data_IF_052346129868
#
_entry.id   IF_052346129868
#
_cell.length_a   1.000
_cell.length_b   1.000
_cell.length_c   1.000
_cell.angle_alpha   90.00
_cell.angle_beta   90.00
_cell.angle_gamma   90.00
#
_symmetry.space_group_name_H-M   'P 1'
#
loop_
_entity.id
_entity.type
_entity.pdbx_description
1 polymer ?
#
# COMPACT_ATOMS: atom_id res chain seq x y z
N UNK A 1 -6.60 15.77 -22.49
CA UNK A 1 -6.18 15.30 -21.10
C UNK A 1 -6.63 13.69 -21.01
N UNK A 2 -6.03 12.46 -20.51
CA UNK A 2 -6.22 11.67 -19.43
C UNK A 2 -6.63 11.62 -17.91
N UNK A 3 -7.11 11.93 -17.38
CA UNK A 3 -7.29 11.86 -15.86
C UNK A 3 -7.29 10.40 -14.95
N UNK A 4 -6.55 10.26 -14.42
CA UNK A 4 -7.17 8.84 -13.46
C UNK A 4 -6.69 9.18 -11.74
N UNK A 5 -7.66 8.04 -11.50
CA UNK A 5 -7.27 8.00 -10.05
C UNK A 5 -6.93 6.81 -9.51
N UNK A 6 -6.67 6.78 -8.40
CA UNK A 6 -6.43 5.12 -7.44
C UNK A 6 -7.62 4.61 -7.43
N UNK A 7 -7.84 3.53 -7.73
CA UNK A 7 -9.19 2.34 -8.12
C UNK A 7 -8.56 1.62 -7.12
N UNK A 8 -8.12 1.84 -5.59
CA UNK A 8 -8.06 0.30 -4.15
C UNK A 8 -8.69 1.06 -3.22
N UNK A 9 -9.89 0.02 -3.03
CA UNK A 9 -9.98 0.26 -1.63
C UNK A 9 -10.00 -0.63 -0.83
N UNK A 10 -9.24 0.26 0.62
CA UNK A 10 -8.49 -0.45 1.38
C UNK A 10 -7.49 -1.08 0.77
N UNK A 11 -6.35 -0.98 -0.07
CA UNK A 11 -5.14 -1.66 -0.61
C UNK A 11 -5.23 -2.62 -1.56
N UNK A 12 -7.32 -2.83 -1.92
CA UNK A 12 -6.97 -3.79 -2.70
C UNK A 12 -7.72 -2.99 -3.85
N UNK A 13 -6.89 -3.76 -5.15
CA UNK A 13 -7.05 -2.71 -6.52
C UNK A 13 -6.12 -2.45 -7.18
N UNK A 14 -6.22 -1.34 -8.01
CA UNK A 14 -5.02 -0.86 -8.75
C UNK A 14 -5.08 0.55 -7.69
N UNK A 15 -2.92 0.52 -7.52
CA UNK A 15 -2.68 1.61 -6.71
C UNK A 15 -1.93 2.33 -7.39
N UNK A 16 -1.48 3.33 -7.08
CA UNK A 16 -0.12 4.04 -7.63
C UNK A 16 0.88 4.03 -6.45
N UNK A 17 1.89 3.22 -6.76
CA UNK A 17 3.31 2.99 -5.73
C UNK A 17 4.08 3.49 -7.04
N UNK A 18 5.08 3.83 -6.22
CA UNK A 18 6.94 3.94 -6.30
C UNK A 18 7.22 5.34 -6.72
N UNK A 19 6.51 6.11 -6.43
CA UNK A 19 6.52 7.59 -6.65
C UNK A 19 8.12 7.72 -6.61
N UNK A 20 8.65 9.03 -7.77
CA UNK A 20 10.15 9.70 -7.85
C UNK A 20 9.65 10.96 -8.51
N UNK A 21 10.38 11.73 -8.48
CA UNK A 21 10.61 12.70 -8.74
C UNK A 21 11.11 12.90 -9.88
N UNK A 22 10.89 13.71 -10.80
CA UNK A 22 10.80 13.71 -12.47
C UNK A 22 10.86 15.19 -12.86
N UNK A 23 12.14 15.80 -13.71
CA UNK A 23 12.07 16.93 -13.76
C UNK A 23 11.01 17.90 -14.28
N UNK A 24 10.72 19.01 -13.87
CA UNK A 24 9.77 20.31 -14.04
C UNK A 24 8.93 20.18 -13.34
N UNK A 25 8.98 19.67 -12.00
CA UNK A 25 7.70 19.44 -10.88
C UNK A 25 7.30 17.93 -10.91
N UNK A 26 7.35 17.36 -12.57
CA UNK A 26 6.82 15.92 -12.60
C UNK A 26 6.73 15.06 -11.17
N UNK A 27 6.32 14.19 -11.28
CA UNK A 27 6.57 12.30 -10.54
C UNK A 27 6.45 11.41 -11.96
N UNK A 28 7.66 10.47 -11.41
CA UNK A 28 7.22 9.19 -12.30
C UNK A 28 6.37 8.61 -11.19
N UNK A 29 5.52 7.79 -11.74
CA UNK A 29 4.85 6.83 -10.83
C UNK A 29 4.60 5.09 -11.29
N UNK A 30 4.36 4.64 -10.42
CA UNK A 30 3.70 2.90 -11.47
C UNK A 30 2.63 2.74 -10.63
N UNK A 31 1.78 1.99 -11.87
CA UNK A 31 0.66 1.63 -10.86
C UNK A 31 0.48 0.16 -11.08
N UNK A 32 -0.07 -0.12 -9.63
CA UNK A 32 0.33 -1.37 -9.07
C UNK A 32 -1.30 -2.55 -9.08
N UNK A 33 -1.38 -3.67 -9.55
CA UNK A 33 -2.60 -4.38 -8.87
C UNK A 33 -1.88 -4.50 -7.55
N UNK A 34 -2.69 -4.00 -6.07
CA UNK A 34 -2.46 -4.72 -5.04
C UNK A 34 -2.88 -5.38 -4.44
N UNK A 35 -2.91 -6.23 -3.38
CA UNK A 35 -3.93 -7.46 -2.07
C UNK A 35 -3.32 -6.58 -0.94
N UNK A 36 -3.99 -6.02 -0.06
CA UNK A 36 -3.76 -5.46 1.35
C UNK A 36 -2.70 -4.54 1.46
N UNK A 37 -2.16 -3.16 0.50
CA UNK A 37 -1.35 -2.44 -0.21
C UNK A 37 -0.34 -3.18 -0.26
N UNK A 38 0.22 -4.63 -1.09
CA UNK A 38 1.12 -5.39 -1.41
C UNK A 38 1.46 -5.65 -2.41
N UNK A 39 2.17 -4.93 -3.23
CA UNK A 39 2.28 -4.93 -4.73
C UNK A 39 2.44 -5.98 -5.32
N UNK A 40 1.00 -6.81 -6.39
CA UNK A 40 1.45 -7.81 -6.96
C UNK A 40 1.79 -7.89 -8.09
N UNK A 41 1.51 -6.81 -8.87
CA UNK A 41 1.63 -6.83 -10.27
C UNK A 41 2.06 -5.58 -10.69
N UNK A 42 2.92 -5.38 -11.57
CA UNK A 42 3.11 -3.74 -11.97
C UNK A 42 2.45 -3.92 -13.35
N UNK A 43 1.66 -2.55 -13.53
CA UNK A 43 0.94 -2.91 -14.70
C UNK A 43 1.79 -1.63 -15.96
N UNK A 44 2.12 -0.43 -15.07
CA UNK A 44 2.51 0.28 -16.17
C UNK A 44 3.55 1.74 -15.58
N UNK A 45 4.04 2.08 -15.75
CA UNK A 45 5.07 3.48 -15.20
C UNK A 45 4.42 4.52 -16.08
N UNK A 46 4.40 5.72 -15.38
CA UNK A 46 3.92 6.83 -15.98
C UNK A 46 4.16 7.99 -15.44
N UNK A 47 4.18 9.15 -16.12
CA UNK A 47 5.03 10.46 -15.79
C UNK A 47 3.22 11.21 -15.38
N UNK A 48 3.60 11.36 -14.48
CA UNK A 48 1.81 11.98 -13.68
C UNK A 48 2.43 13.81 -13.43
N UNK A 49 1.14 14.42 -13.21
CA UNK A 49 1.13 15.68 -12.37
C UNK A 49 0.09 15.52 -11.35
N UNK A 50 0.58 15.06 -10.22
CA UNK A 50 0.02 15.50 -9.35
C UNK A 50 -1.50 16.61 -9.09
N UNK A 51 -3.43 16.37 -8.87
CA UNK A 51 -3.47 17.72 -8.73
C UNK A 51 -4.69 16.92 -7.76
N UNK A 52 -4.97 18.04 -7.21
CA UNK A 52 -6.06 18.06 -5.93
C UNK A 52 -7.79 17.98 -6.57
N UNK A 53 -8.68 17.49 -6.47
CA UNK A 53 -10.03 17.39 -7.06
C UNK A 53 -10.94 18.23 -6.00
N UNK A 54 -10.96 19.85 -6.65
CA UNK A 54 -11.98 20.84 -6.41
C UNK A 54 -12.95 20.11 -6.01
N UNK A 55 -13.69 19.85 -4.61
CA UNK A 55 -15.62 19.31 -4.31
C UNK A 55 -16.20 19.41 -5.02
N UNK A 56 -17.06 19.00 -5.77
CA UNK A 56 -18.13 19.21 -5.93
C UNK A 56 -19.12 18.17 -7.07
N UNK A 57 -18.95 17.00 -6.74
CA UNK A 57 -19.84 16.03 -6.78
C UNK A 57 -19.92 14.70 -5.87
N UNK A 58 -21.47 15.21 -5.26
CA UNK A 58 -22.15 13.81 -4.29
C UNK A 58 -21.78 12.59 -4.16
N UNK A 59 -20.81 11.76 -4.49
CA UNK A 59 -20.75 10.18 -4.99
C UNK A 59 -19.60 9.47 -4.40
N UNK A 60 -18.40 11.03 -3.96
CA UNK A 60 -16.96 9.61 -3.84
C UNK A 60 -16.84 9.59 -2.18
N UNK A 61 -18.05 9.83 -1.54
CA UNK A 61 -17.50 9.51 0.37
C UNK A 61 -16.80 7.93 0.11
N UNK A 62 -17.00 6.96 -0.61
CA UNK A 62 -16.82 5.66 -0.49
C UNK A 62 -15.42 5.20 -1.17
N UNK A 63 -14.86 6.34 -1.77
CA UNK A 63 -13.30 6.36 -2.36
C UNK A 63 -12.55 6.82 -1.53
N UNK A 64 -11.48 6.70 -0.75
CA UNK A 64 -10.70 7.43 0.09
C UNK A 64 -9.98 8.48 -0.78
N UNK A 65 -10.24 9.55 -0.65
CA UNK A 65 -9.44 10.85 -0.31
C UNK A 65 -9.31 11.21 -1.94
N UNK A 66 -10.07 12.23 -2.82
CA UNK A 66 -9.95 12.80 -3.87
C UNK A 66 -8.95 13.59 -4.33
N UNK A 67 -7.66 12.50 -5.01
CA UNK A 67 -6.60 12.86 -5.34
C UNK A 67 -6.32 12.62 -6.96
N UNK A 68 -5.99 13.08 -7.69
CA UNK A 68 -6.36 13.06 -9.17
C UNK A 68 -4.75 12.89 -10.04
N UNK A 69 -4.54 12.45 -10.81
CA UNK A 69 -3.30 12.14 -11.85
C UNK A 69 -3.51 12.94 -12.76
N UNK A 70 -2.84 14.12 -13.38
CA UNK A 70 -2.88 14.05 -14.84
C UNK A 70 -1.65 13.12 -15.42
N UNK A 71 -2.24 12.66 -16.62
CA UNK A 71 -1.03 11.94 -17.74
C UNK A 71 -0.30 12.72 -18.50
N UNK A 72 0.54 12.53 -18.14
CA UNK A 72 1.75 13.51 -18.89
C UNK A 72 1.72 12.41 -20.32
N UNK A 73 2.64 11.37 -19.81
CA UNK A 73 3.04 10.42 -20.63
C UNK A 73 3.11 9.16 -20.07
N UNK A 74 3.50 7.90 -21.12
CA UNK A 74 3.94 6.42 -20.56
C UNK A 74 5.34 6.36 -20.92
N UNK A 75 5.95 5.68 -19.97
CA UNK A 75 7.04 5.25 -20.00
C UNK A 75 7.36 4.06 -19.76
N UNK A 76 8.36 3.44 -19.84
CA UNK A 76 8.58 1.39 -20.03
C UNK A 76 8.66 1.41 -18.80
N UNK A 77 8.67 0.07 -18.38
CA UNK A 77 8.70 -0.51 -16.60
C UNK A 77 10.62 0.11 -16.21
N UNK A 78 10.40 1.01 -15.26
CA UNK A 78 11.73 1.24 -14.50
C UNK A 78 12.42 -0.13 -14.02
N UNK A 79 12.70 -0.92 -13.94
CA UNK A 79 13.30 -2.42 -13.20
C UNK A 79 13.93 -2.01 -11.58
N UNK A 80 14.84 -1.20 -11.85
CA UNK A 80 15.58 -0.93 -9.87
C UNK A 80 14.05 -0.50 -9.37
N UNK A 81 13.13 0.14 -9.98
CA UNK A 81 11.99 1.00 -8.98
C UNK A 81 10.90 -0.14 -8.87
N UNK A 82 10.78 -0.85 -9.84
CA UNK A 82 9.74 -2.43 -9.85
C UNK A 82 10.25 -2.87 -8.38
N UNK A 83 11.89 -3.52 -8.73
CA UNK A 83 12.64 -4.26 -7.67
C UNK A 83 12.12 -3.47 -6.41
N UNK A 84 12.89 -2.48 -6.33
CA UNK A 84 12.71 -1.56 -4.77
C UNK A 84 11.10 -1.76 -4.14
N UNK A 85 10.17 -1.73 -5.48
CA UNK A 85 8.86 -1.36 -4.56
C UNK A 85 8.26 -2.86 -3.99
N UNK A 86 9.31 -4.04 -5.00
CA UNK A 86 8.48 -5.61 -4.50
C UNK A 86 9.84 -5.97 -3.27
N UNK A 87 10.27 -5.72 -2.83
CA UNK A 87 11.41 -5.87 -1.87
C UNK A 87 10.58 -5.21 -0.58
N UNK A 88 10.55 -3.74 -0.49
CA UNK A 88 9.91 -3.40 0.29
C UNK A 88 8.49 -3.68 0.99
N UNK A 89 7.52 -3.79 -0.31
CA UNK A 89 5.79 -4.61 0.17
C UNK A 89 6.17 -5.96 0.32
N UNK A 90 6.97 -6.75 0.17
CA UNK A 90 6.97 -8.15 0.65
C UNK A 90 7.39 -8.03 2.04
N UNK A 91 8.76 -7.71 1.87
CA UNK A 91 9.56 -7.71 3.14
C UNK A 91 8.75 -6.95 4.18
N UNK A 92 8.00 -5.78 4.48
CA UNK A 92 6.67 -5.24 5.23
C UNK A 92 5.59 -6.73 5.41
N UNK A 93 5.08 -7.19 4.43
CA UNK A 93 4.14 -8.41 4.46
C UNK A 93 4.70 -9.55 5.32
N UNK A 94 6.06 -10.15 4.77
CA UNK A 94 6.69 -10.97 5.93
C UNK A 94 6.71 -10.44 7.82
N UNK A 95 6.92 -9.10 7.53
CA UNK A 95 7.21 -8.63 9.37
C UNK A 95 5.40 -8.61 9.65
N UNK A 96 4.20 -8.28 8.55
CA UNK A 96 3.07 -8.06 9.00
C UNK A 96 3.00 -9.64 9.48
N UNK A 97 3.46 -11.26 8.74
CA UNK A 97 2.37 -12.22 9.07
C UNK A 97 3.74 -13.19 10.28
N UNK A 98 4.90 -12.00 10.51
CA UNK A 98 5.79 -12.61 11.61
C UNK A 98 4.75 -13.45 12.96
N UNK A 99 4.56 -12.81 13.24
CA UNK A 99 3.68 -13.05 14.54
C UNK A 99 2.45 -14.29 14.60
N UNK A 100 1.81 -14.34 13.23
CA UNK A 100 1.05 -15.34 12.98
C UNK A 100 1.72 -16.47 12.41
N UNK A 101 2.70 -16.29 11.87
CA UNK A 101 3.41 -17.61 11.31
C UNK A 101 4.21 -17.98 12.48
N UNK A 102 4.73 -17.27 13.96
CA UNK A 102 4.97 -18.02 15.20
C UNK A 102 3.83 -18.81 15.89
N UNK A 103 2.66 -17.69 15.82
CA UNK A 103 1.29 -18.59 16.66
C UNK A 103 0.90 -19.71 16.14
N UNK A 104 0.90 -20.10 14.87
CA UNK A 104 1.01 -21.13 13.80
C UNK A 104 1.82 -22.26 14.31
N UNK A 105 2.67 -22.11 14.75
CA UNK A 105 3.90 -23.13 14.49
C UNK A 105 4.00 -23.32 15.92
N UNK A 106 3.61 -22.68 16.62
CA UNK A 106 4.16 -23.02 18.71
C UNK A 106 2.45 -23.83 18.86
N UNK A 107 0.83 -23.38 18.17
CA UNK A 107 0.13 -24.00 18.40
C UNK A 107 0.09 -25.16 17.57
N UNK A 108 0.54 -25.41 16.93
CA UNK A 108 0.54 -26.64 16.61
C UNK A 108 1.48 -27.92 17.25
N UNK A 109 2.43 -27.70 18.52
CA UNK A 109 2.92 -28.35 19.37
C UNK A 109 1.99 -28.20 20.48
N UNK A 110 1.20 -27.10 20.89
CA UNK A 110 0.20 -27.10 22.25
C UNK A 110 -1.12 -27.50 22.24
N UNK A 111 -1.74 -27.34 21.09
CA UNK A 111 -3.17 -27.82 20.96
C UNK A 111 -3.29 -29.28 21.44
N UNK A 112 -2.39 -30.53 20.69
CA UNK A 112 -2.66 -31.95 21.10
C UNK A 112 -2.42 -32.06 22.47
N UNK A 113 -1.84 -31.36 23.16
CA UNK A 113 -0.74 -31.72 24.54
C UNK A 113 -1.96 -30.88 25.46
N UNK A 114 -2.98 -30.22 25.19
CA UNK A 114 -3.35 -30.24 26.18
C UNK A 114 -3.49 -29.04 27.22
N UNK A 115 -2.23 -28.08 26.79
CA UNK A 115 -1.80 -27.06 27.70
C UNK A 115 -0.70 -25.87 26.91
N UNK A 116 -1.64 -25.03 26.88
CA UNK A 116 -1.02 -23.65 26.13
C UNK A 116 -0.31 -22.80 27.48
N UNK A 117 1.41 -21.96 27.46
CA UNK A 117 1.66 -21.50 28.13
C UNK A 117 1.03 -20.06 28.07
N UNK A 118 1.26 -19.25 29.43
CA UNK A 118 0.23 -18.00 29.37
C UNK A 118 1.11 -17.06 28.34
N UNK A 119 2.36 -17.09 27.97
CA UNK A 119 2.83 -16.44 26.92
C UNK A 119 1.98 -16.27 25.31
N UNK A 120 1.89 -17.65 25.43
CA UNK A 120 1.00 -18.13 23.68
C UNK A 120 -0.43 -17.44 23.78
N UNK A 121 -1.24 -16.54 24.72
CA UNK A 121 -2.05 -16.07 25.01
C UNK A 121 -1.56 -14.35 24.24
N UNK A 122 -1.03 -13.91 24.70
CA UNK A 122 -0.06 -12.69 24.22
C UNK A 122 0.14 -13.00 22.74
N UNK A 123 1.12 -13.83 21.96
CA UNK A 123 1.16 -14.28 20.70
C UNK A 123 -0.12 -14.29 19.69
N UNK A 124 -0.97 -15.09 20.62
CA UNK A 124 -2.34 -14.88 20.05
C UNK A 124 -3.10 -13.93 19.35
N UNK A 125 -2.84 -13.11 20.32
CA UNK A 125 -3.74 -11.56 20.63
C UNK A 125 -2.31 -10.34 18.94
N UNK A 126 -1.03 -10.53 19.95
CA UNK A 126 -0.30 -10.11 19.00
C UNK A 126 -0.31 -10.12 17.57
N UNK A 127 -1.12 -11.42 17.05
CA UNK A 127 -0.67 -12.03 15.64
C UNK A 127 -2.43 -11.40 15.07
N UNK A 128 -3.24 -10.94 15.95
CA UNK A 128 -4.13 -10.18 15.36
C UNK A 128 -3.97 -9.08 15.22
N UNK A 129 -3.84 -8.13 16.48
CA UNK A 129 -3.22 -7.04 16.40
C UNK A 129 -2.71 -6.29 15.28
N UNK A 130 -0.83 -6.88 15.52
CA UNK A 130 -0.34 -6.90 14.28
C UNK A 130 -0.50 -6.04 12.85
N UNK A 131 -0.87 -7.05 12.39
CA UNK A 131 -1.16 -7.11 10.65
C UNK A 131 -2.45 -5.41 10.66
N UNK A 132 -2.76 -5.28 11.97
CA UNK A 132 -3.95 -4.38 11.62
C UNK A 132 -3.04 -2.89 11.83
N UNK A 133 -2.15 -2.76 12.55
CA UNK A 133 -1.67 -1.82 12.80
C UNK A 133 -0.39 -1.79 12.05
N UNK A 134 -0.11 -2.64 11.15
CA UNK A 134 1.11 -2.11 10.35
C UNK A 134 -0.03 -1.51 8.58
N UNK A 135 -1.37 -2.17 8.58
CA UNK A 135 -1.89 -2.08 7.25
C UNK A 135 -2.54 -0.34 7.76
N UNK A 136 -2.94 -0.28 8.82
CA UNK A 136 -3.16 1.08 9.48
C UNK A 136 -1.88 2.28 9.25
N UNK A 137 -1.04 1.88 9.40
CA UNK A 137 0.37 3.00 9.22
C UNK A 137 0.53 2.64 7.95
N UNK A 138 0.36 2.00 6.74
CA UNK A 138 0.57 1.89 5.42
C UNK A 138 -0.34 2.97 4.81
N UNK A 139 -1.70 2.71 5.61
CA UNK A 139 -3.06 4.09 4.71
C UNK A 139 -2.67 5.03 5.10
N UNK A 140 -2.56 5.31 6.70
CA UNK A 140 -1.52 6.38 7.02
C UNK A 140 -0.52 7.32 6.24
N UNK A 141 0.92 6.52 5.87
CA UNK A 141 1.49 6.67 4.82
C UNK A 141 1.31 7.18 3.70
N UNK A 142 0.59 6.34 3.22
CA UNK A 142 -0.09 7.06 1.81
C UNK A 142 -0.64 8.44 1.66
N UNK A 143 -1.77 8.09 2.45
CA UNK A 143 -2.24 9.86 2.78
C UNK A 143 -1.31 10.96 2.61
N UNK A 144 -0.08 10.70 4.30
CA UNK A 144 0.77 11.76 4.00
C UNK A 144 1.54 11.85 3.37
N UNK A 145 1.89 11.11 1.98
CA UNK A 145 2.67 11.32 0.79
C UNK A 145 1.67 11.86 -0.47
N UNK A 146 0.31 11.37 -0.42
CA UNK A 146 -0.51 12.17 -1.20
C UNK A 146 -0.82 13.76 -1.20
N UNK A 147 -0.40 13.81 0.23
CA UNK A 147 -0.82 15.42 0.61
C UNK A 147 0.44 16.00 0.59
N UNK A 148 1.75 16.00 0.90
CA UNK A 148 2.95 15.80 0.55
C UNK A 148 3.13 16.69 -1.18
N UNK A 149 2.91 15.79 -1.68
CA UNK A 149 2.47 15.74 -3.36
C UNK A 149 2.19 17.24 -4.20
N UNK A 150 1.11 17.53 -3.24
CA UNK A 150 0.42 18.28 -3.51
C UNK A 150 1.04 19.98 -3.28
N UNK A 151 1.50 20.00 -1.46
CA UNK A 151 2.20 21.01 -1.06
C UNK A 151 3.56 21.26 -2.23
N UNK A 152 3.64 21.09 -2.58
CA UNK A 152 5.15 21.15 -3.21
C UNK A 152 5.10 21.82 -5.26
N UNK A 153 3.57 22.12 -5.10
CA UNK A 153 3.05 22.80 -6.20
C UNK A 153 2.64 24.27 -5.65
#
# INVERSE_FOLDING_TARGET
MSQFSDFSIYGIGVSVLGYRPFPNGLYRVTLWITIFFIPIFPLTSRVVRPFKFQDSSVNRVFIGDSFGFDIIGQEPLHLPNVIRTYILGWSLALLALAPVVLCIRHGQNYWPNGGSPEWFVFLTVTSIIWPILILGFLNHRKNQIHEGLIRKE
#
